data_IF_907906418194
#
_entry.id   IF_907906418194
#
_cell.length_a   1.000
_cell.length_b   1.000
_cell.length_c   1.000
_cell.angle_alpha   90.00
_cell.angle_beta   90.00
_cell.angle_gamma   90.00
#
_symmetry.space_group_name_H-M   'P 1'
#
loop_
_entity.id
_entity.type
_entity.pdbx_description
1 polymer ?
#
# COMPACT_ATOMS: atom_id res chain seq x y z
N UNK A 1 8.30 3.57 23.46
CA UNK A 1 9.64 2.49 22.90
C UNK A 1 10.50 3.42 21.56
N UNK A 2 9.64 3.37 20.79
CA UNK A 2 10.65 3.78 19.85
C UNK A 2 11.28 5.39 20.08
N UNK A 3 10.38 6.32 20.73
CA UNK A 3 11.51 7.82 21.27
C UNK A 3 12.78 7.08 21.73
N UNK A 4 12.20 6.99 22.95
CA UNK A 4 13.26 6.27 24.16
C UNK A 4 15.05 6.11 23.31
N UNK A 5 14.35 4.85 22.22
CA UNK A 5 15.71 4.23 21.53
C UNK A 5 15.98 5.17 20.35
N UNK A 6 15.32 6.03 19.45
CA UNK A 6 15.70 7.19 19.05
C UNK A 6 17.24 8.17 19.72
N UNK A 7 16.34 8.52 20.98
CA UNK A 7 16.90 9.83 21.85
C UNK A 7 18.22 8.86 22.62
N UNK A 8 18.27 7.25 23.01
CA UNK A 8 19.71 6.85 23.52
C UNK A 8 21.01 6.77 22.57
N UNK A 9 19.95 6.08 20.99
CA UNK A 9 21.05 6.21 20.21
C UNK A 9 21.85 7.15 19.40
N UNK A 10 20.55 8.00 19.11
CA UNK A 10 20.75 9.00 18.36
C UNK A 10 20.76 8.76 16.54
N UNK A 11 19.58 7.58 16.44
CA UNK A 11 19.62 7.60 15.07
C UNK A 11 18.35 7.00 15.01
N UNK A 12 17.80 7.38 13.53
CA UNK A 12 16.53 7.06 13.50
C UNK A 12 15.88 5.44 13.63
N UNK A 13 14.86 5.58 14.21
CA UNK A 13 14.41 4.17 14.42
C UNK A 13 12.98 4.11 13.79
N UNK A 14 12.82 2.85 13.07
CA UNK A 14 11.85 2.80 12.14
C UNK A 14 11.29 1.54 12.78
N UNK A 15 9.98 1.44 13.07
CA UNK A 15 9.46 0.18 13.49
C UNK A 15 8.92 -0.35 12.08
N UNK A 16 8.17 -1.78 12.13
CA UNK A 16 7.59 -2.38 10.75
C UNK A 16 6.75 -1.67 10.22
N UNK A 17 5.95 -1.09 10.12
CA UNK A 17 5.09 -0.13 10.00
C UNK A 17 5.53 0.69 8.82
N UNK A 18 6.54 1.66 9.82
CA UNK A 18 6.71 3.27 9.30
C UNK A 18 8.33 2.14 7.89
N UNK A 19 8.66 0.81 8.17
CA UNK A 19 9.56 0.67 7.02
C UNK A 19 8.65 -0.05 5.60
N UNK A 20 7.40 -0.44 6.16
CA UNK A 20 7.10 -0.58 4.85
C UNK A 20 6.56 0.50 4.08
N UNK A 21 5.41 1.83 5.00
CA UNK A 21 5.25 2.68 4.65
C UNK A 21 6.69 3.02 3.19
N UNK A 22 7.78 3.21 4.27
CA UNK A 22 8.51 3.75 3.15
C UNK A 22 9.09 2.83 2.06
N UNK A 23 9.07 1.57 2.05
CA UNK A 23 9.04 0.78 0.96
C UNK A 23 8.20 1.44 -0.07
N UNK A 24 6.79 1.05 0.19
CA UNK A 24 5.87 1.41 -0.54
C UNK A 24 5.78 3.23 -1.68
N UNK A 25 6.38 4.36 -0.32
CA UNK A 25 6.64 5.06 -0.83
C UNK A 25 7.12 5.43 -2.19
N UNK A 26 8.81 4.67 -1.99
CA UNK A 26 9.61 4.34 -3.20
C UNK A 26 9.18 3.45 -4.68
N UNK A 27 7.92 2.84 -4.00
CA UNK A 27 7.51 1.99 -5.12
C UNK A 27 6.42 2.71 -6.07
N UNK A 28 5.61 3.54 -4.90
CA UNK A 28 4.02 4.14 -5.63
C UNK A 28 4.41 5.16 -6.94
N UNK A 29 4.53 4.91 -7.98
CA UNK A 29 4.81 5.38 -9.52
C UNK A 29 3.49 6.24 -10.04
N UNK A 30 2.11 5.74 -9.85
CA UNK A 30 0.73 6.15 -10.39
C UNK A 30 0.53 7.18 -8.91
N UNK A 31 -0.68 8.35 -9.97
CA UNK A 31 -1.08 9.16 -8.68
C UNK A 31 -1.70 8.34 -7.04
N UNK A 32 -2.58 7.45 -7.83
CA UNK A 32 -3.46 6.50 -6.87
C UNK A 32 -2.46 5.80 -5.62
N UNK A 33 -1.66 5.35 -6.22
CA UNK A 33 -0.71 4.51 -4.85
C UNK A 33 0.37 5.79 -4.31
N UNK A 34 0.80 6.43 -4.59
CA UNK A 34 0.94 8.11 -4.03
C UNK A 34 0.39 8.40 -3.20
N UNK A 35 -1.20 8.45 -3.23
CA UNK A 35 -1.86 9.34 -2.26
C UNK A 35 -2.60 8.72 -1.55
N UNK A 36 -2.67 7.19 -1.73
CA UNK A 36 -2.72 6.00 -0.41
C UNK A 36 -1.55 5.97 0.15
N UNK A 37 -0.40 5.89 -0.73
CA UNK A 37 0.68 5.90 0.60
C UNK A 37 0.42 7.05 1.59
N UNK A 38 0.65 8.59 0.99
CA UNK A 38 0.70 9.20 2.09
C UNK A 38 -0.62 9.37 2.62
N UNK A 39 -1.68 9.27 2.57
CA UNK A 39 -2.72 8.77 3.20
C UNK A 39 -2.00 8.05 4.42
N UNK A 40 -1.52 6.70 4.23
CA UNK A 40 -1.43 5.89 5.35
C UNK A 40 -0.06 6.61 6.12
N UNK A 41 0.59 6.58 5.66
CA UNK A 41 1.69 7.51 6.52
C UNK A 41 1.62 8.94 7.67
N UNK A 42 0.30 9.59 6.71
CA UNK A 42 -0.56 10.56 8.02
C UNK A 42 -1.61 9.72 9.55
N UNK A 43 -2.16 8.70 8.54
CA UNK A 43 -2.75 7.72 9.56
C UNK A 43 -1.79 7.35 10.63
N UNK A 44 -0.61 6.60 10.19
CA UNK A 44 0.16 6.15 11.30
C UNK A 44 1.04 7.41 12.07
N UNK A 45 1.40 8.59 11.32
CA UNK A 45 2.00 9.49 12.83
C UNK A 45 1.05 10.17 13.15
N UNK A 46 -0.09 10.72 12.46
CA UNK A 46 -1.49 11.16 13.77
C UNK A 46 -1.40 10.40 14.88
N UNK A 47 -1.57 9.11 15.54
CA UNK A 47 -1.23 9.15 16.76
C UNK A 47 0.08 9.20 17.50
N UNK A 48 0.78 9.23 16.98
CA UNK A 48 2.46 9.34 17.51
C UNK A 48 2.70 10.76 17.74
N UNK A 49 2.00 11.97 17.45
CA UNK A 49 2.55 13.33 17.56
C UNK A 49 2.78 13.70 18.84
N UNK A 50 1.41 13.19 19.78
CA UNK A 50 1.50 13.31 21.05
C UNK A 50 2.92 13.42 21.90
N UNK A 51 3.44 12.07 21.71
CA UNK A 51 5.24 11.51 22.65
C UNK A 51 5.89 12.70 22.04
N UNK A 52 5.54 13.52 21.10
CA UNK A 52 7.10 14.79 21.18
C UNK A 52 6.69 15.52 21.04
N UNK A 53 5.45 16.04 21.77
CA UNK A 53 4.66 16.98 22.20
C UNK A 53 5.57 17.93 23.92
N UNK A 54 5.96 16.68 24.50
CA UNK A 54 6.76 17.39 25.55
C UNK A 54 7.81 18.02 25.45
N UNK A 55 8.86 17.97 24.31
CA UNK A 55 9.83 18.72 23.95
C UNK A 55 9.62 20.37 23.69
N UNK A 56 8.44 20.27 22.55
CA UNK A 56 7.75 21.63 22.05
C UNK A 56 7.21 22.38 23.17
N UNK A 57 6.37 21.88 23.80
CA UNK A 57 5.94 22.54 24.99
C UNK A 57 7.01 22.98 25.63
N UNK A 58 8.28 23.01 25.70
CA UNK A 58 8.76 23.64 26.87
C UNK A 58 9.89 24.32 26.41
N UNK A 59 9.93 24.15 25.04
CA UNK A 59 10.30 25.73 24.34
C UNK A 59 9.62 26.94 23.73
N UNK A 60 8.03 26.30 23.81
CA UNK A 60 7.11 27.42 23.76
C UNK A 60 6.61 28.52 25.52
N UNK A 61 7.49 27.68 26.47
CA UNK A 61 6.87 27.62 27.96
C UNK A 61 7.45 28.96 28.70
N UNK A 62 8.64 29.67 27.65
CA UNK A 62 9.42 30.69 28.56
C UNK A 62 8.66 32.52 28.15
N UNK A 63 8.08 32.55 29.09
CA UNK A 63 7.69 34.07 28.97
C UNK A 63 6.29 34.49 27.96
N UNK A 64 5.33 34.61 28.77
CA UNK A 64 4.64 35.57 29.10
C UNK A 64 3.29 35.70 27.78
N UNK A 65 2.18 34.58 27.48
CA UNK A 65 1.11 34.64 26.67
C UNK A 65 -0.16 34.27 27.21
N UNK A 66 -0.83 34.80 28.20
CA UNK A 66 -1.47 34.67 28.74
C UNK A 66 -2.92 34.87 27.44
N UNK A 67 -3.48 33.70 27.30
CA UNK A 67 -4.68 33.74 26.07
C UNK A 67 -5.11 32.44 26.05
N UNK A 68 -5.75 32.31 25.77
CA UNK A 68 -6.34 30.37 25.02
C UNK A 68 -6.15 30.35 23.75
N UNK A 69 -5.04 30.58 23.33
CA UNK A 69 -3.84 30.17 22.36
C UNK A 69 -3.72 28.52 22.14
N UNK A 70 -4.34 28.03 20.87
CA UNK A 70 -4.08 26.77 20.15
C UNK A 70 -2.47 26.69 20.75
N UNK A 71 -2.38 25.19 21.51
CA UNK A 71 -1.17 24.89 21.58
C UNK A 71 -0.46 24.09 19.97
N UNK A 72 0.36 24.27 19.77
CA UNK A 72 0.97 24.40 18.61
C UNK A 72 1.12 22.66 18.06
N UNK A 73 0.86 21.82 18.92
CA UNK A 73 0.78 20.63 18.39
C UNK A 73 -1.01 20.11 18.15
N UNK A 74 -1.68 21.29 19.12
CA UNK A 74 -3.31 20.77 18.57
C UNK A 74 -3.51 21.54 17.07
N UNK A 75 -3.06 22.70 16.50
CA UNK A 75 -2.76 23.44 15.06
C UNK A 75 -1.84 22.11 14.33
N UNK A 76 -1.15 21.16 14.30
CA UNK A 76 -0.60 20.68 13.63
C UNK A 76 -1.04 19.45 13.50
N UNK A 77 -2.14 19.12 14.85
CA UNK A 77 -2.72 17.29 14.84
C UNK A 77 -4.54 17.87 14.03
N UNK A 78 -4.66 19.49 13.85
CA UNK A 78 -5.92 19.34 13.11
C UNK A 78 -5.40 19.73 11.68
N UNK A 79 -3.94 19.92 11.35
CA UNK A 79 -3.35 20.21 10.11
C UNK A 79 -3.41 18.68 9.14
N UNK A 80 -3.24 17.69 9.76
CA UNK A 80 -2.67 16.76 10.07
C UNK A 80 -4.45 15.72 9.93
N UNK A 81 -5.15 16.08 10.37
CA UNK A 81 -6.53 15.80 10.06
C UNK A 81 -7.86 16.22 8.82
N UNK A 82 -7.20 17.54 8.48
CA UNK A 82 -7.36 18.27 7.23
C UNK A 82 -7.17 17.32 6.24
N UNK A 83 -5.94 17.27 5.90
CA UNK A 83 -4.62 16.41 5.14
C UNK A 83 -5.03 15.38 4.78
N UNK A 84 -5.65 14.69 5.96
CA UNK A 84 -6.25 13.40 6.00
C UNK A 84 -7.64 13.42 4.63
N UNK A 85 -8.89 13.72 5.59
CA UNK A 85 -9.73 14.26 4.77
C UNK A 85 -9.50 15.27 3.04
N UNK A 86 -8.82 15.55 2.97
CA UNK A 86 -8.33 15.75 1.42
C UNK A 86 -7.83 14.93 0.71
N UNK A 87 -7.06 13.76 1.59
CA UNK A 87 -6.90 12.21 0.49
C UNK A 87 -7.33 11.64 0.33
N UNK A 88 -8.48 11.61 1.55
CA UNK A 88 -9.71 10.49 1.51
C UNK A 88 -10.72 10.96 -0.20
N UNK A 89 -10.60 12.21 -0.01
CA UNK A 89 -11.67 12.87 -0.88
C UNK A 89 -10.78 12.65 -2.59
N UNK A 90 -9.24 12.69 -2.80
CA UNK A 90 -8.97 12.94 -4.05
C UNK A 90 -8.62 11.20 -3.74
N UNK A 91 -8.36 10.33 -3.45
CA UNK A 91 -8.70 8.80 -3.80
C UNK A 91 -9.82 8.31 -3.93
N UNK A 92 -10.93 9.52 -3.26
CA UNK A 92 -12.57 8.84 -4.07
C UNK A 92 -12.94 8.76 -5.23
N UNK A 93 -11.91 10.31 -6.40
CA UNK A 93 -12.10 11.14 -7.39
C UNK A 93 -11.36 10.05 -8.23
N UNK A 94 -10.31 9.64 -8.05
CA UNK A 94 -9.55 8.68 -8.75
C UNK A 94 -10.27 7.00 -8.45
N UNK A 95 -10.91 6.77 -7.97
CA UNK A 95 -11.65 5.37 -7.71
C UNK A 95 -12.89 5.66 -9.08
N UNK A 96 -13.22 6.43 -8.73
CA UNK A 96 -14.63 6.51 -9.25
C UNK A 96 -13.79 6.78 -11.29
N UNK A 97 -13.00 7.45 -11.42
CA UNK A 97 -12.66 7.38 -12.81
C UNK A 97 -12.22 5.77 -12.88
N UNK A 98 -11.15 5.19 -12.01
CA UNK A 98 -10.97 3.71 -12.05
C UNK A 98 -12.65 3.02 -12.66
N UNK A 99 -13.26 3.15 -11.68
CA UNK A 99 -14.73 2.48 -11.60
C UNK A 99 -15.35 2.28 -13.70
N UNK A 100 -14.99 3.99 -13.98
CA UNK A 100 -15.38 3.73 -15.80
C UNK A 100 -14.49 2.77 -16.26
N UNK A 101 -13.42 3.03 -16.15
CA UNK A 101 -12.77 2.31 -16.90
C UNK A 101 -12.63 0.64 -17.31
N UNK A 102 -12.73 0.34 -15.41
CA UNK A 102 -13.90 -1.36 -15.13
C UNK A 102 -14.91 -1.45 -16.23
N UNK A 103 -15.69 -0.59 -15.80
CA UNK A 103 -17.19 -0.28 -16.98
C UNK A 103 -16.77 -1.07 -18.50
N UNK A 104 -15.38 -0.22 -18.98
CA UNK A 104 -15.51 -0.44 -20.15
C UNK A 104 -14.86 -1.97 -20.39
N UNK A 105 -13.99 -2.05 -19.81
CA UNK A 105 -13.31 -3.15 -19.93
C UNK A 105 -14.05 -4.40 -19.88
N UNK A 106 -14.97 -4.55 -19.13
CA UNK A 106 -16.06 -5.48 -18.92
C UNK A 106 -17.46 -5.81 -19.81
N UNK A 107 -17.19 -4.64 -20.35
CA UNK A 107 -18.13 -4.31 -21.92
C UNK A 107 -17.55 -4.89 -23.04
N UNK A 108 -15.99 -5.61 -23.08
CA UNK A 108 -15.04 -5.98 -24.11
C UNK A 108 -15.37 -7.44 -23.76
N UNK A 109 -15.84 -8.10 -22.98
CA UNK A 109 -15.61 -9.47 -22.83
C UNK A 109 -14.39 -10.28 -22.55
N UNK A 110 -13.13 -9.64 -22.50
CA UNK A 110 -11.71 -9.87 -22.44
C UNK A 110 -11.89 -10.76 -21.13
N UNK A 111 -11.45 -11.85 -20.70
CA UNK A 111 -11.62 -11.89 -19.38
C UNK A 111 -10.03 -11.73 -18.99
N UNK A 112 -10.01 -11.19 -17.43
CA UNK A 112 -8.92 -10.57 -16.35
C UNK A 112 -8.55 -11.76 -15.42
N UNK A 113 -7.34 -12.28 -15.54
CA UNK A 113 -6.29 -13.14 -14.65
C UNK A 113 -5.95 -12.46 -13.64
N UNK A 114 -6.31 -12.32 -12.31
CA UNK A 114 -5.39 -11.72 -11.23
C UNK A 114 -4.11 -12.28 -10.79
N UNK A 115 -2.98 -12.45 -10.75
CA UNK A 115 -1.99 -13.03 -10.31
C UNK A 115 -1.44 -12.54 -9.05
N UNK A 116 -1.96 -13.34 -7.62
CA UNK A 116 -1.84 -13.05 -6.34
C UNK A 116 -0.81 -13.76 -5.48
N UNK A 117 -0.12 -13.67 -4.40
CA UNK A 117 0.76 -14.79 -3.68
C UNK A 117 1.51 -13.78 -2.80
N UNK A 118 2.32 -13.90 -1.82
CA UNK A 118 2.94 -13.13 -1.31
C UNK A 118 4.59 -12.16 -1.93
N UNK A 119 4.93 -11.37 -1.29
CA UNK A 119 5.69 -10.58 -2.08
C UNK A 119 7.16 -11.76 -1.88
N UNK A 120 7.82 -11.72 -3.08
CA UNK A 120 8.97 -12.32 -3.81
C UNK A 120 8.58 -13.44 -4.10
N UNK A 121 7.98 -13.71 -4.19
CA UNK A 121 6.60 -15.25 -4.59
C UNK A 121 7.34 -15.72 -6.17
N UNK A 122 7.70 -14.68 -7.13
CA UNK A 122 7.99 -14.49 -8.66
C UNK A 122 6.93 -14.09 -9.54
N UNK A 123 5.82 -14.02 -8.77
CA UNK A 123 4.23 -13.36 -9.41
C UNK A 123 5.10 -12.00 -10.73
N UNK A 124 6.09 -11.24 -10.14
CA UNK A 124 6.39 -10.01 -11.70
C UNK A 124 7.33 -11.08 -12.70
N UNK A 125 8.06 -11.88 -12.18
CA UNK A 125 8.93 -12.92 -13.09
C UNK A 125 7.81 -13.35 -13.97
N UNK A 126 6.77 -14.60 -13.20
CA UNK A 126 6.07 -15.20 -14.17
C UNK A 126 5.11 -14.31 -15.30
N UNK A 127 4.72 -12.92 -15.14
CA UNK A 127 3.92 -12.22 -15.74
C UNK A 127 4.74 -11.66 -17.22
N UNK A 128 6.14 -11.28 -16.92
CA UNK A 128 7.30 -11.00 -17.71
C UNK A 128 7.44 -11.98 -18.41
N UNK A 129 7.77 -13.52 -18.22
CA UNK A 129 7.74 -15.03 -18.97
C UNK A 129 6.59 -15.00 -19.89
N UNK A 130 5.24 -14.98 -19.30
CA UNK A 130 3.46 -14.74 -19.79
C UNK A 130 4.11 -13.37 -21.25
N UNK A 131 4.25 -12.58 -20.70
CA UNK A 131 3.70 -11.33 -21.20
C UNK A 131 5.10 -11.10 -22.51
N UNK A 132 5.95 -11.52 -22.48
CA UNK A 132 7.34 -11.32 -23.27
C UNK A 132 8.33 -9.93 -22.61
N UNK A 133 7.61 -9.42 -21.64
CA UNK A 133 7.87 -8.01 -21.04
C UNK A 133 9.08 -7.92 -19.98
N UNK A 134 9.31 -6.31 -20.39
CA UNK A 134 10.65 -6.18 -19.24
C UNK A 134 10.46 -5.29 -18.16
N UNK A 135 9.61 -5.63 -17.44
CA UNK A 135 9.37 -5.17 -16.02
C UNK A 135 10.16 -5.83 -14.67
N UNK A 136 10.90 -4.54 -14.40
CA UNK A 136 12.30 -4.99 -13.33
C UNK A 136 11.19 -5.95 -12.27
N UNK A 137 11.92 -7.06 -12.68
CA UNK A 137 11.68 -8.19 -11.31
C UNK A 137 12.81 -8.34 -10.41
N UNK A 138 13.02 -7.40 -9.55
CA UNK A 138 14.25 -7.23 -8.42
C UNK A 138 13.54 -8.02 -7.28
N UNK A 139 14.33 -8.50 -6.52
CA UNK A 139 14.69 -9.18 -5.13
C UNK A 139 14.14 -7.89 -4.06
N UNK A 140 12.93 -7.44 -4.44
CA UNK A 140 12.05 -6.14 -3.31
C UNK A 140 11.35 -6.35 -2.79
N UNK A 141 11.40 -6.13 -1.58
CA UNK A 141 9.38 -6.32 -0.63
C UNK A 141 8.83 -5.02 -1.59
N UNK A 142 7.39 -5.51 -2.09
CA UNK A 142 6.95 -5.06 -3.07
C UNK A 142 6.90 -3.92 -4.23
N UNK A 143 8.30 -5.01 -4.73
CA UNK A 143 8.25 -4.55 -6.22
C UNK A 143 7.16 -4.04 -6.82
N UNK A 144 5.85 -4.40 -7.12
CA UNK A 144 4.83 -4.10 -7.63
C UNK A 144 3.97 -3.42 -6.72
N UNK A 145 3.64 -1.94 -6.46
CA UNK A 145 2.48 -1.29 -5.74
C UNK A 145 1.23 -1.12 -6.39
N UNK A 146 1.54 -0.29 -7.45
CA UNK A 146 0.45 0.17 -8.91
C UNK A 146 0.14 -1.56 -9.40
N UNK A 147 -1.02 -1.85 -9.22
CA UNK A 147 -1.82 -2.82 -10.34
C UNK A 147 -1.24 -2.50 -11.85
N UNK A 148 -0.35 -3.54 -12.64
CA UNK A 148 0.13 -3.78 -13.76
C UNK A 148 -0.69 -4.79 -14.36
N UNK A 149 -1.40 -4.34 -15.77
CA UNK A 149 -2.29 -5.10 -16.87
C UNK A 149 -1.58 -4.81 -17.68
N UNK A 150 -1.98 -6.23 -18.58
CA UNK A 150 -1.22 -6.72 -19.70
C UNK A 150 -1.98 -7.68 -20.44
N UNK A 151 -2.04 -7.88 -22.21
CA UNK A 151 -2.59 -8.42 -22.77
C UNK A 151 -1.66 -9.81 -22.86
N UNK A 152 -2.07 -10.89 -22.81
CA UNK A 152 -1.73 -11.79 -23.53
C UNK A 152 -2.63 -12.97 -24.44
N UNK A 153 -1.75 -13.81 -24.85
CA UNK A 153 -2.77 -14.36 -25.72
C UNK A 153 -2.28 -15.85 -25.33
N UNK A 154 -3.32 -16.86 -25.44
CA UNK A 154 -3.60 -18.03 -24.49
C UNK A 154 -3.31 -19.50 -25.98
N UNK A 155 -2.83 -20.34 -25.98
CA UNK A 155 -2.32 -21.03 -26.57
C UNK A 155 -3.51 -21.26 -27.41
N UNK A 156 -4.76 -21.40 -27.40
CA UNK A 156 -5.60 -21.64 -28.02
C UNK A 156 -6.60 -20.56 -28.93
N UNK A 157 -5.78 -18.76 -29.01
CA UNK A 157 -5.63 -18.05 -29.45
C UNK A 157 -6.38 -16.89 -28.77
N UNK A 158 -7.00 -17.15 -27.48
CA UNK A 158 -8.44 -16.63 -26.59
C UNK A 158 -6.99 -15.49 -26.44
N UNK A 159 -7.73 -14.19 -26.11
CA UNK A 159 -7.01 -12.90 -25.61
C UNK A 159 -7.47 -12.64 -24.19
N UNK A 160 -6.89 -12.29 -23.25
CA UNK A 160 -6.65 -12.30 -21.96
C UNK A 160 -6.13 -11.42 -21.29
N UNK A 161 -6.38 -10.51 -20.09
CA UNK A 161 -6.02 -9.65 -19.35
C UNK A 161 -4.94 -9.88 -18.17
N UNK A 162 -3.91 -10.19 -18.59
CA UNK A 162 -2.86 -10.76 -16.67
C UNK A 162 -2.43 -9.15 -16.27
N UNK A 163 -3.38 -9.18 -14.64
CA UNK A 163 -2.57 -8.11 -13.91
C UNK A 163 -2.14 -8.34 -12.78
N UNK A 164 -0.77 -7.87 -12.90
CA UNK A 164 0.44 -7.84 -11.32
C UNK A 164 -0.25 -7.30 -10.13
N UNK A 165 -0.90 -8.03 -9.17
CA UNK A 165 -1.01 -7.30 -8.34
C UNK A 165 0.00 -6.87 -7.08
N UNK A 166 -0.18 -6.49 -6.00
CA UNK A 166 0.56 -6.41 -4.90
C UNK A 166 0.80 -7.47 -4.15
N UNK A 167 2.13 -7.94 -3.79
CA UNK A 167 2.57 -8.82 -3.51
C UNK A 167 2.19 -8.67 -1.76
N UNK A 168 1.12 -10.09 -1.13
CA UNK A 168 0.79 -10.34 0.36
C UNK A 168 2.21 -10.38 1.47
N UNK A 169 1.79 -9.99 2.77
CA UNK A 169 2.82 -9.93 3.60
C UNK A 169 1.99 -10.40 4.91
N UNK A 170 2.61 -10.96 5.83
CA UNK A 170 1.95 -11.63 6.69
C UNK A 170 1.64 -10.27 8.15
N UNK A 171 0.42 -10.20 8.53
CA UNK A 171 -0.11 -9.08 9.81
C UNK A 171 0.17 -7.82 8.79
N UNK A 172 -0.39 -7.47 7.74
CA UNK A 172 -0.25 -5.94 6.96
C UNK A 172 -1.04 -5.13 8.13
N UNK A 173 -0.36 -3.77 8.91
CA UNK A 173 -1.37 -2.70 9.84
C UNK A 173 -2.21 -2.72 8.75
N UNK A 174 -3.33 -2.34 9.72
CA UNK A 174 -4.99 -2.01 9.66
C UNK A 174 -4.86 -0.95 9.10
N UNK A 175 -4.53 0.25 8.85
CA UNK A 175 -3.67 1.69 8.42
C UNK A 175 -3.74 1.84 6.99
N UNK A 176 -3.04 0.44 6.73
CA UNK A 176 -2.16 0.59 5.64
C UNK A 176 -3.26 -0.50 4.43
N UNK A 177 -4.15 -1.76 4.80
CA UNK A 177 -5.08 -2.50 4.20
C UNK A 177 -6.59 -1.23 3.61
N UNK A 178 -6.77 -0.42 4.50
CA UNK A 178 -7.29 0.47 3.86
C UNK A 178 -6.89 1.14 2.83
N UNK A 179 -5.77 1.34 2.53
CA UNK A 179 -5.07 2.04 1.50
C UNK A 179 -5.07 1.16 0.39
N UNK A 180 -4.44 -0.31 0.83
CA UNK A 180 -4.46 -1.40 -0.35
C UNK A 180 -5.88 -1.52 -0.68
N UNK A 181 -7.09 -1.56 -0.23
CA UNK A 181 -8.48 -1.80 -0.56
C UNK A 181 -8.57 -1.68 -2.12
N UNK A 182 -8.86 -0.40 -2.19
CA UNK A 182 -8.56 -0.05 -3.77
C UNK A 182 -7.59 -1.19 -4.60
N UNK A 183 -6.73 -1.32 -4.35
CA UNK A 183 -5.43 -2.63 -5.32
C UNK A 183 -6.61 -3.82 -5.23
N UNK A 184 -6.73 -4.48 -3.80
CA UNK A 184 -7.34 -5.31 -3.61
C UNK A 184 -9.10 -5.45 -3.81
N UNK A 185 -9.29 -4.71 -4.73
CA UNK A 185 -11.10 -4.35 -5.53
C UNK A 185 -10.39 -4.79 -6.44
N UNK A 186 -9.14 -4.58 -7.19
CA UNK A 186 -8.76 -5.46 -8.72
C UNK A 186 -9.06 -6.63 -8.86
N UNK A 187 -8.33 -7.42 -7.59
CA UNK A 187 -8.42 -8.75 -7.28
C UNK A 187 -10.05 -9.52 -7.58
N UNK A 188 -10.68 -9.19 -6.31
CA UNK A 188 -12.27 -9.39 -6.48
C UNK A 188 -13.03 -9.24 -7.38
N UNK A 189 -12.53 -8.73 -8.71
CA UNK A 189 -12.70 -8.23 -10.14
C UNK A 189 -12.51 -9.49 -11.13
N UNK A 190 -11.41 -9.93 -11.08
CA UNK A 190 -10.84 -10.79 -11.93
C UNK A 190 -11.82 -12.04 -12.00
N UNK A 191 -11.94 -12.77 -12.94
CA UNK A 191 -12.42 -13.95 -13.59
C UNK A 191 -11.76 -15.11 -12.87
N UNK A 192 -10.52 -15.12 -12.74
CA UNK A 192 -9.76 -15.68 -12.57
C UNK A 192 -8.53 -15.55 -11.31
N UNK A 193 -8.21 -15.95 -10.40
CA UNK A 193 -7.18 -15.60 -9.44
C UNK A 193 -6.21 -16.95 -9.62
N UNK A 194 -4.93 -16.30 -10.32
CA UNK A 194 -3.88 -17.34 -10.16
C UNK A 194 -2.62 -17.11 -8.94
N UNK A 195 -2.67 -17.95 -8.05
CA UNK A 195 -1.88 -17.97 -6.55
C UNK A 195 -0.85 -18.52 -6.88
N UNK A 196 0.46 -17.55 -6.74
CA UNK A 196 1.70 -18.04 -6.38
C UNK A 196 2.28 -18.23 -5.71
N UNK A 197 2.95 -19.31 -5.18
CA UNK A 197 3.90 -20.01 -4.42
C UNK A 197 5.20 -19.74 -3.99
N UNK A 198 5.84 -19.52 -3.60
CA UNK A 198 7.21 -19.96 -3.71
C UNK A 198 7.61 -21.22 -2.77
N UNK A 199 7.41 -22.39 -3.47
CA UNK A 199 8.05 -23.45 -3.43
C UNK A 199 9.09 -24.09 -3.09
N UNK A 200 10.03 -22.80 -2.68
CA UNK A 200 11.57 -23.00 -2.04
C UNK A 200 11.44 -22.39 -0.44
N UNK A 201 10.75 -21.87 0.00
CA UNK A 201 10.71 -21.26 0.84
C UNK A 201 9.95 -21.94 2.09
N UNK A 202 10.45 -22.07 2.99
CA UNK A 202 10.06 -23.32 4.62
C UNK A 202 9.21 -23.14 4.78
N UNK A 203 8.35 -21.79 4.77
CA UNK A 203 6.95 -21.62 5.55
C UNK A 203 5.80 -21.25 3.99
N UNK A 204 6.06 -22.21 2.80
CA UNK A 204 5.26 -21.84 1.84
C UNK A 204 3.68 -21.79 1.88
N UNK A 205 2.98 -23.06 2.58
CA UNK A 205 1.93 -23.51 3.53
C UNK A 205 1.50 -22.43 4.09
N UNK A 206 2.31 -21.65 4.99
CA UNK A 206 1.78 -20.36 6.18
C UNK A 206 1.61 -19.60 4.72
N UNK A 207 2.53 -18.97 3.79
CA UNK A 207 2.05 -17.99 2.95
C UNK A 207 0.84 -18.38 2.53
N UNK A 208 0.68 -19.73 1.83
CA UNK A 208 -0.27 -20.01 1.07
C UNK A 208 -2.02 -19.63 1.73
N UNK A 209 -1.98 -19.89 2.99
CA UNK A 209 -2.90 -20.19 3.85
C UNK A 209 -3.43 -18.51 4.18
N UNK A 210 -2.60 -17.91 4.31
CA UNK A 210 -2.08 -16.60 4.84
C UNK A 210 -3.11 -15.53 3.84
N UNK A 211 -2.82 -15.73 2.26
CA UNK A 211 -3.33 -15.20 1.32
C UNK A 211 -4.68 -15.79 0.93
N UNK A 212 -4.94 -16.96 0.95
CA UNK A 212 -6.67 -17.51 1.38
C UNK A 212 -7.47 -16.86 2.46
N UNK A 213 -7.12 -16.64 3.63
CA UNK A 213 -7.67 -16.10 4.01
C UNK A 213 -7.81 -14.72 3.97
N UNK A 214 -7.06 -13.93 3.74
CA UNK A 214 -7.15 -12.77 3.31
C UNK A 214 -8.15 -12.41 2.01
N UNK A 215 -7.97 -13.08 1.15
CA UNK A 215 -8.48 -13.53 -0.10
C UNK A 215 -10.36 -13.66 0.39
N UNK A 216 -10.95 -14.74 1.31
CA UNK A 216 -12.14 -14.55 2.08
C UNK A 216 -12.35 -13.87 3.04
N UNK A 217 -11.89 -12.75 3.20
CA UNK A 217 -12.79 -11.49 3.71
C UNK A 217 -12.76 -10.61 3.27
#
# INVERSE_FOLDING_TARGET
QQHFLEEVLDVQVLDRTALILHIFAQHARTREGRLQVELAQYRYRLPRLSGRGVELSRLGGGINTRGPGETKLESDRRRMRHRISELEHDIERVRETRSLQRRQRRRSGIPVIAVVGYTNAGKSTLMNRLTGADVLSSDQLFATLDPTTRRHQLINGQEVLLTDTVGFIQKLPTDLVAAFRATLEEITEADLILHVVDASHAQADEQADAVEDELEE
#
